data_IF_818449803058
#
_entry.id   IF_818449803058
#
_cell.length_a   1.000
_cell.length_b   1.000
_cell.length_c   1.000
_cell.angle_alpha   90.00
_cell.angle_beta   90.00
_cell.angle_gamma   90.00
#
_symmetry.space_group_name_H-M   'P 1'
#
loop_
_entity.id
_entity.type
_entity.pdbx_description
1 polymer ?
#
# COMPACT_ATOMS: atom_id res chain seq x y z
N UNK A 1 -13.95 -25.81 -6.61
CA UNK A 1 -14.52 -24.43 -6.39
C UNK A 1 -13.54 -23.30 -7.38
N UNK A 2 -14.67 -23.08 -8.21
CA UNK A 2 -14.12 -21.88 -9.26
C UNK A 2 -13.55 -20.39 -8.34
N UNK A 3 -12.18 -20.68 -8.32
CA UNK A 3 -11.57 -19.28 -7.87
C UNK A 3 -11.72 -18.28 -8.57
N UNK A 4 -11.28 -17.84 -9.36
CA UNK A 4 -11.23 -17.21 -10.60
C UNK A 4 -12.96 -16.23 -10.38
N UNK A 5 -14.07 -17.20 -10.55
CA UNK A 5 -14.96 -16.83 -10.39
C UNK A 5 -15.75 -16.60 -8.75
N UNK A 6 -14.78 -16.97 -7.75
CA UNK A 6 -15.10 -16.89 -6.75
C UNK A 6 -14.24 -15.05 -6.22
N UNK A 7 -13.36 -14.59 -6.90
CA UNK A 7 -13.07 -13.53 -6.84
C UNK A 7 -13.68 -11.88 -7.58
N UNK A 8 -14.15 -12.29 -8.88
CA UNK A 8 -14.42 -11.70 -9.97
C UNK A 8 -16.03 -11.64 -9.63
N UNK A 9 -16.82 -12.70 -8.80
CA UNK A 9 -18.45 -12.44 -8.32
C UNK A 9 -18.37 -11.56 -7.34
N UNK A 10 -17.94 -11.63 -6.68
CA UNK A 10 -17.57 -10.85 -5.30
C UNK A 10 -18.16 -9.14 -5.91
N UNK A 11 -18.90 -8.84 -5.06
CA UNK A 11 -19.42 -7.37 -5.39
C UNK A 11 -18.17 -6.07 -5.54
N UNK A 12 -18.23 -5.14 -6.18
CA UNK A 12 -17.34 -4.34 -6.76
C UNK A 12 -15.64 -4.55 -6.73
N UNK A 13 -15.50 -5.82 -7.54
CA UNK A 13 -14.61 -6.28 -8.23
C UNK A 13 -14.46 -5.35 -9.17
N UNK A 14 -13.45 -4.73 -9.55
CA UNK A 14 -13.26 -4.17 -11.01
C UNK A 14 -12.16 -4.14 -11.60
N UNK A 15 -11.14 -5.01 -10.98
CA UNK A 15 -9.93 -5.42 -11.92
C UNK A 15 -9.54 -7.15 -10.91
N UNK A 16 -8.85 -8.01 -11.93
CA UNK A 16 -8.73 -9.13 -11.20
C UNK A 16 -7.40 -9.93 -12.29
N UNK A 17 -6.37 -9.91 -11.68
CA UNK A 17 -5.32 -10.15 -12.88
C UNK A 17 -4.32 -11.34 -12.35
N UNK A 18 -4.77 -12.38 -12.98
CA UNK A 18 -4.78 -14.61 -11.93
C UNK A 18 -2.99 -14.86 -13.00
N UNK A 19 -2.79 -13.87 -13.84
CA UNK A 19 -1.69 -14.04 -14.88
C UNK A 19 -1.96 -15.21 -15.69
N UNK A 20 -3.06 -15.64 -15.74
CA UNK A 20 -3.35 -16.82 -16.77
C UNK A 20 -3.98 -15.88 -18.50
N UNK A 21 -4.93 -14.95 -17.62
CA UNK A 21 -5.40 -14.60 -18.80
C UNK A 21 -4.96 -13.70 -19.46
N UNK A 22 -4.32 -13.64 -20.68
CA UNK A 22 -3.40 -12.60 -21.85
C UNK A 22 -4.66 -11.79 -23.05
N UNK A 23 -4.07 -11.05 -23.21
CA UNK A 23 -4.69 -10.45 -24.48
C UNK A 23 -4.43 -11.60 -25.69
N UNK A 24 -5.47 -11.73 -27.00
CA UNK A 24 -6.01 -11.96 -27.90
C UNK A 24 -4.26 -12.65 -28.26
N UNK A 25 -3.94 -14.35 -28.86
CA UNK A 25 -3.38 -14.70 -29.06
C UNK A 25 -2.36 -15.67 -28.32
N UNK A 26 -2.59 -14.99 -26.90
CA UNK A 26 -1.54 -15.59 -25.69
C UNK A 26 0.18 -14.79 -25.33
N UNK A 27 0.27 -14.77 -26.23
CA UNK A 27 1.38 -13.97 -26.32
C UNK A 27 1.87 -12.42 -25.71
N UNK A 28 0.74 -11.84 -25.61
CA UNK A 28 0.57 -10.45 -25.05
C UNK A 28 0.30 -10.20 -23.56
N UNK A 29 -0.03 -9.19 -23.38
CA UNK A 29 -0.35 -8.49 -22.11
C UNK A 29 -0.92 -9.37 -21.33
N UNK A 30 -0.58 -9.57 -20.06
CA UNK A 30 -1.83 -10.36 -18.95
C UNK A 30 -2.66 -8.83 -18.75
N UNK A 31 -4.22 -9.47 -18.55
CA UNK A 31 -4.96 -9.00 -18.87
C UNK A 31 -6.04 -8.59 -18.00
N UNK A 32 -6.66 -7.93 -17.08
CA UNK A 32 -7.65 -8.41 -15.99
C UNK A 32 -9.25 -9.20 -16.88
N UNK A 33 -9.77 -10.00 -15.32
CA UNK A 33 -10.99 -10.40 -15.56
C UNK A 33 -12.63 -9.39 -15.83
N UNK A 34 -12.64 -8.39 -14.99
CA UNK A 34 -13.59 -7.59 -15.22
C UNK A 34 -13.73 -6.74 -15.98
N UNK A 35 -12.98 -5.98 -16.00
CA UNK A 35 -12.72 -4.74 -17.30
C UNK A 35 -11.25 -5.40 -17.92
N UNK A 36 -11.20 -5.12 -19.12
CA UNK A 36 -9.83 -5.33 -20.06
C UNK A 36 -8.74 -4.43 -19.68
N UNK A 37 -8.18 -4.42 -18.23
CA UNK A 37 -6.45 -3.38 -18.27
C UNK A 37 -5.62 -4.61 -18.58
N UNK A 38 -4.91 -4.04 -19.32
CA UNK A 38 -4.06 -4.49 -20.13
C UNK A 38 -2.68 -4.75 -18.97
N UNK A 39 -1.69 -5.12 -19.20
CA UNK A 39 -0.79 -4.55 -18.32
C UNK A 39 0.61 -4.82 -19.26
N UNK A 40 1.33 -3.10 -19.24
CA UNK A 40 2.24 -3.00 -19.84
C UNK A 40 3.64 -3.39 -18.78
N UNK A 41 5.05 -3.57 -19.67
CA UNK A 41 5.99 -3.89 -18.82
C UNK A 41 7.16 -2.74 -19.46
N UNK A 42 7.48 -2.20 -17.87
CA UNK A 42 8.46 -0.80 -18.38
C UNK A 42 9.29 -1.33 -17.28
N UNK A 43 10.44 -0.20 -17.29
CA UNK A 43 11.86 -0.05 -16.44
C UNK A 43 11.87 0.95 -15.91
N UNK A 44 10.90 1.91 -14.67
CA UNK A 44 11.02 3.21 -14.39
C UNK A 44 12.43 3.83 -14.41
N UNK A 45 13.32 3.19 -14.14
CA UNK A 45 14.98 3.53 -14.26
C UNK A 45 14.89 4.46 -15.65
N UNK A 46 14.29 3.81 -17.00
CA UNK A 46 14.59 4.06 -17.93
C UNK A 46 13.72 4.98 -17.80
N UNK A 47 12.48 4.80 -18.18
CA UNK A 47 11.53 5.98 -18.03
C UNK A 47 12.11 7.43 -17.11
N UNK A 48 12.07 7.34 -16.15
CA UNK A 48 12.54 8.66 -15.54
C UNK A 48 14.08 9.36 -15.18
N UNK A 49 15.14 8.17 -15.55
CA UNK A 49 16.44 8.76 -15.58
C UNK A 49 17.43 8.49 -17.15
N UNK A 50 16.32 8.02 -18.05
CA UNK A 50 17.27 7.56 -19.38
C UNK A 50 18.20 6.39 -19.18
N UNK A 51 18.39 6.22 -18.02
CA UNK A 51 19.27 4.69 -18.00
C UNK A 51 18.61 3.37 -17.82
N UNK A 52 19.62 2.61 -18.45
CA UNK A 52 19.37 1.00 -18.37
C UNK A 52 18.67 0.27 -20.04
N UNK A 53 17.98 -0.87 -20.05
CA UNK A 53 17.32 -1.17 -21.17
C UNK A 53 15.58 -0.93 -20.72
N UNK A 54 14.31 -1.26 -21.88
CA UNK A 54 13.37 -1.73 -21.57
C UNK A 54 13.18 -3.27 -20.94
N UNK A 55 12.18 -2.45 -20.47
CA UNK A 55 11.55 -4.08 -19.44
C UNK A 55 10.90 -4.84 -20.56
N UNK A 56 10.77 -5.76 -20.82
CA UNK A 56 10.07 -6.31 -21.26
C UNK A 56 9.03 -7.65 -20.27
N UNK A 57 8.05 -8.59 -21.05
CA UNK A 57 7.59 -9.84 -20.53
C UNK A 57 7.89 -10.69 -20.15
N UNK A 58 9.19 -10.76 -20.80
CA UNK A 58 10.24 -12.20 -20.16
C UNK A 58 11.02 -11.70 -19.13
N UNK A 59 10.92 -10.25 -18.25
CA UNK A 59 11.60 -10.13 -17.34
C UNK A 59 11.12 -10.21 -15.70
N UNK A 60 9.49 -10.85 -16.11
CA UNK A 60 8.67 -11.34 -15.40
C UNK A 60 8.67 -13.08 -15.61
N UNK A 61 9.50 -13.90 -14.70
CA UNK A 61 9.55 -15.16 -14.95
C UNK A 61 8.04 -15.50 -14.27
N UNK A 62 7.74 -17.12 -15.26
CA UNK A 62 6.13 -17.27 -15.12
C UNK A 62 6.88 -18.70 -14.06
N UNK A 63 5.72 -19.11 -13.04
CA UNK A 63 5.96 -20.44 -12.30
C UNK A 63 5.19 -21.55 -12.68
N UNK A 64 3.88 -21.28 -13.51
CA UNK A 64 3.27 -22.38 -14.10
C UNK A 64 2.59 -22.67 -12.88
N UNK A 65 2.36 -22.41 -11.27
CA UNK A 65 1.39 -22.77 -10.67
C UNK A 65 1.54 -21.63 -9.91
N UNK A 66 0.41 -21.43 -8.82
CA UNK A 66 -0.06 -20.50 -7.59
C UNK A 66 -1.31 -20.23 -7.40
N UNK A 67 -2.14 -19.80 -6.76
CA UNK A 67 -3.49 -19.93 -6.30
C UNK A 67 -4.52 -19.55 -7.47
N UNK A 68 -4.39 -19.63 -8.36
CA UNK A 68 -5.33 -19.64 -9.87
C UNK A 68 -4.67 -19.94 -10.64
N UNK A 69 -3.28 -20.44 -11.12
CA UNK A 69 -2.44 -21.39 -12.15
C UNK A 69 -1.25 -20.86 -12.19
N UNK A 70 -1.14 -19.54 -12.20
CA UNK A 70 0.14 -18.87 -12.87
C UNK A 70 0.77 -17.82 -11.93
N UNK A 71 1.95 -17.60 -11.83
CA UNK A 71 2.54 -16.30 -11.19
C UNK A 71 3.60 -15.70 -11.63
N UNK A 72 3.99 -14.52 -11.47
CA UNK A 72 5.04 -13.55 -12.03
C UNK A 72 6.06 -13.24 -10.50
N UNK A 73 7.48 -13.54 -11.28
CA UNK A 73 8.07 -12.74 -10.28
C UNK A 73 8.64 -11.88 -10.06
N UNK A 74 8.87 -11.28 -9.26
CA UNK A 74 9.67 -9.93 -8.83
C UNK A 74 10.98 -10.26 -8.73
N UNK A 75 11.82 -10.21 -9.16
CA UNK A 75 13.12 -10.30 -9.22
C UNK A 75 14.08 -9.43 -8.00
N UNK A 76 15.18 -9.82 -7.49
CA UNK A 76 15.97 -8.98 -7.06
C UNK A 76 16.71 -8.42 -7.90
N UNK A 77 17.24 -7.36 -8.29
CA UNK A 77 17.73 -6.96 -9.70
C UNK A 77 19.24 -6.18 -9.15
N UNK A 78 20.20 -6.74 -9.50
CA UNK A 78 21.67 -6.27 -9.37
C UNK A 78 21.89 -5.36 -10.18
N UNK A 79 21.45 -5.15 -11.22
CA UNK A 79 21.99 -3.71 -11.95
C UNK A 79 21.11 -2.52 -11.46
N UNK A 80 21.95 -1.48 -10.97
CA UNK A 80 21.10 -0.67 -10.22
C UNK A 80 20.29 0.64 -11.22
N UNK A 81 20.28 0.32 -12.76
CA UNK A 81 19.27 0.59 -13.80
C UNK A 81 18.36 0.18 -14.44
N UNK A 82 18.18 -1.07 -13.71
CA UNK A 82 17.47 -1.69 -13.97
C UNK A 82 15.96 -2.35 -13.15
N UNK A 83 15.07 -1.47 -13.07
CA UNK A 83 13.53 -1.57 -12.21
C UNK A 83 12.66 -2.29 -13.04
N UNK A 84 12.13 -3.19 -13.31
CA UNK A 84 11.15 -3.81 -14.23
C UNK A 84 9.75 -3.62 -12.84
N UNK A 85 8.63 -3.16 -13.92
CA UNK A 85 7.52 -3.54 -12.96
C UNK A 85 6.48 -3.34 -14.47
N UNK A 86 4.90 -4.08 -14.25
CA UNK A 86 4.43 -4.57 -14.61
C UNK A 86 2.93 -3.11 -14.12
N UNK A 87 2.55 -2.40 -15.04
CA UNK A 87 1.66 -1.50 -14.57
C UNK A 87 0.26 -0.83 -15.94
N UNK A 88 -0.63 -0.24 -15.54
CA UNK A 88 -1.63 0.12 -16.44
C UNK A 88 -1.54 1.57 -16.75
N UNK A 89 -1.19 2.20 -17.69
CA UNK A 89 -0.62 3.68 -17.62
C UNK A 89 -1.64 4.41 -17.18
N UNK A 90 -1.36 5.83 -16.81
CA UNK A 90 -2.51 6.92 -16.14
C UNK A 90 -3.47 6.82 -17.00
N UNK A 91 -3.09 7.19 -18.49
CA UNK A 91 -4.12 7.90 -19.53
C UNK A 91 -5.16 6.48 -19.74
N UNK A 92 -4.93 5.26 -19.03
CA UNK A 92 -5.50 4.01 -19.68
C UNK A 92 -6.72 3.73 -18.51
N UNK A 93 -6.48 4.20 -17.50
CA UNK A 93 -7.01 3.78 -16.48
C UNK A 93 -8.15 5.30 -15.71
N UNK A 94 -7.56 5.97 -16.30
CA UNK A 94 -8.15 7.24 -15.86
C UNK A 94 -9.82 7.99 -15.94
N UNK A 95 -10.44 7.83 -14.74
CA UNK A 95 -12.05 7.54 -15.00
C UNK A 95 -12.59 6.56 -15.07
N UNK A 96 -12.06 5.16 -15.01
CA UNK A 96 -12.14 4.35 -15.02
C UNK A 96 -12.67 3.82 -13.84
N UNK A 97 -13.39 2.24 -13.91
CA UNK A 97 -13.41 1.82 -12.51
C UNK A 97 -11.98 1.06 -11.90
N UNK A 98 -11.31 1.20 -12.14
CA UNK A 98 -10.36 1.27 -11.50
C UNK A 98 -9.77 2.70 -10.92
N UNK A 99 -9.33 3.48 -11.80
CA UNK A 99 -9.68 4.93 -11.27
C UNK A 99 -10.41 5.52 -9.92
N UNK A 100 -10.56 4.33 -8.71
CA UNK A 100 -10.82 4.80 -7.90
C UNK A 100 -10.45 6.06 -6.84
N UNK A 101 -10.90 7.58 -6.85
CA UNK A 101 -10.91 8.84 -6.62
C UNK A 101 -11.70 9.33 -5.70
N UNK A 102 -11.32 10.12 -4.93
CA UNK A 102 -11.84 11.65 -4.68
C UNK A 102 -12.71 11.25 -3.25
N UNK A 103 -13.72 12.04 -2.37
CA UNK A 103 -14.30 11.85 -1.41
C UNK A 103 -15.66 10.75 -1.45
N UNK A 104 -15.63 9.88 -0.24
CA UNK A 104 -17.05 9.39 0.03
C UNK A 104 -16.77 7.92 -1.06
N UNK A 105 -15.20 8.00 -1.53
CA UNK A 105 -14.75 6.47 -2.18
C UNK A 105 -14.30 5.88 -1.14
N UNK A 106 -14.34 3.91 -1.08
CA UNK A 106 -13.66 2.96 -0.59
C UNK A 106 -13.06 2.47 -1.20
N UNK A 107 -11.91 1.56 -0.89
CA UNK A 107 -11.46 0.77 -1.80
C UNK A 107 -11.14 -0.39 -1.01
N UNK A 108 -10.41 -1.60 -1.99
CA UNK A 108 -9.52 -2.51 -0.90
C UNK A 108 -8.98 -3.21 -2.38
N UNK A 109 -8.05 -3.23 -1.87
CA UNK A 109 -6.89 -4.25 -2.68
C UNK A 109 -6.62 -5.59 -2.27
N UNK A 110 -6.51 -6.94 -2.95
CA UNK A 110 -6.15 -7.93 -2.71
C UNK A 110 -4.67 -8.18 -3.39
N UNK A 111 -4.03 -8.93 -2.71
CA UNK A 111 -2.77 -9.80 -3.24
C UNK A 111 -2.17 -10.87 -2.65
N UNK A 112 -1.79 -11.80 -3.54
CA UNK A 112 -1.89 -13.19 -3.40
C UNK A 112 -0.12 -13.81 -3.54
N UNK A 113 1.03 -13.41 -2.53
CA UNK A 113 1.77 -13.54 -2.54
C UNK A 113 3.14 -14.28 -2.07
N UNK A 114 4.05 -14.69 -2.38
CA UNK A 114 5.30 -15.52 -1.92
C UNK A 114 6.04 -13.95 -1.39
N UNK A 115 6.65 -13.93 -0.16
CA UNK A 115 7.33 -12.96 -0.36
C UNK A 115 9.03 -13.28 -0.08
N UNK A 116 9.89 -13.60 -0.73
CA UNK A 116 11.31 -13.55 -0.76
C UNK A 116 12.09 -12.58 0.10
N UNK A 117 11.68 -11.55 -0.18
CA UNK A 117 12.42 -10.21 0.39
C UNK A 117 11.77 -8.95 0.20
N UNK A 118 12.38 -7.91 1.08
CA UNK A 118 11.82 -6.99 0.86
C UNK A 118 10.41 -6.07 1.40
N UNK A 119 10.19 -4.71 1.44
CA UNK A 119 9.09 -4.18 2.10
C UNK A 119 8.51 -3.48 1.65
N UNK A 120 8.21 -3.49 0.31
CA UNK A 120 7.79 -2.38 -0.76
C UNK A 120 6.74 -2.92 -1.55
N UNK A 121 6.32 -2.36 -2.67
CA UNK A 121 4.72 -1.97 -3.43
C UNK A 121 4.64 -3.65 -3.73
N UNK A 122 3.36 -3.78 -3.65
CA UNK A 122 2.53 -4.92 -3.74
C UNK A 122 1.84 -4.85 -5.80
N UNK A 123 0.93 -3.58 -5.18
CA UNK A 123 0.21 -3.23 -6.18
C UNK A 123 -0.92 -1.81 -5.66
N UNK A 124 -0.70 -0.84 -6.80
CA UNK A 124 -2.10 0.29 -6.68
C UNK A 124 -1.28 1.53 -7.26
N UNK A 125 -2.07 2.36 -7.30
CA UNK A 125 -1.62 3.80 -7.85
C UNK A 125 -0.95 4.61 -6.86
N UNK A 126 0.43 4.32 -7.22
CA UNK A 126 1.71 4.84 -6.55
C UNK A 126 2.31 5.35 -7.12
N UNK A 127 3.19 6.79 -7.71
CA UNK A 127 4.16 7.32 -7.98
C UNK A 127 4.20 7.85 -6.75
N UNK A 128 5.82 7.74 -6.19
CA UNK A 128 6.19 8.46 -4.99
C UNK A 128 6.96 9.84 -5.04
N UNK A 129 6.74 10.42 -6.61
CA UNK A 129 7.65 11.00 -6.93
C UNK A 129 9.16 10.94 -6.97
N UNK A 130 9.41 12.25 -8.11
CA UNK A 130 11.12 11.70 -8.39
C UNK A 130 11.57 13.03 -7.85
N UNK A 131 11.15 13.85 -7.52
CA UNK A 131 11.22 15.45 -7.01
C UNK A 131 11.65 15.63 -5.92
N UNK A 132 12.13 14.19 -5.03
CA UNK A 132 12.24 14.14 -3.39
C UNK A 132 13.94 14.88 -3.24
N UNK A 133 14.83 15.19 -4.14
CA UNK A 133 16.10 15.92 -4.02
C UNK A 133 16.55 15.05 -3.23
N UNK A 134 17.02 14.23 -3.68
CA UNK A 134 18.32 13.33 -2.73
C UNK A 134 19.05 12.77 -4.05
N UNK A 135 20.34 12.20 -3.40
CA UNK A 135 21.44 11.69 -4.12
C UNK A 135 20.99 10.98 -4.87
N UNK A 136 20.28 9.70 -5.08
CA UNK A 136 19.57 8.78 -6.25
C UNK A 136 18.89 9.74 -6.97
N UNK A 137 18.21 11.31 -7.24
CA UNK A 137 17.57 11.76 -7.90
C UNK A 137 18.98 12.33 -8.92
N UNK A 138 20.18 12.52 -8.45
CA UNK A 138 21.08 13.09 -9.43
C UNK A 138 20.82 12.14 -10.76
N UNK A 139 20.67 13.43 -11.85
CA UNK A 139 20.69 12.62 -13.41
C UNK A 139 19.50 12.84 -13.67
N UNK A 140 18.60 12.89 -13.38
CA UNK A 140 17.50 12.64 -13.32
C UNK A 140 16.99 13.91 -14.69
N UNK A 141 16.23 13.18 -15.68
CA UNK A 141 15.88 13.48 -17.11
C UNK A 141 14.18 13.74 -16.86
N UNK A 142 13.24 13.29 -15.92
CA UNK A 142 12.10 13.22 -15.71
C UNK A 142 11.69 14.09 -14.30
N UNK A 143 11.54 14.90 -13.82
CA UNK A 143 10.80 15.33 -12.31
C UNK A 143 9.73 15.56 -12.59
N UNK A 144 8.99 15.14 -11.05
CA UNK A 144 7.46 14.56 -11.62
C UNK A 144 6.96 14.47 -9.47
N UNK A 145 6.05 15.84 -9.95
CA UNK A 145 6.15 15.82 -7.79
C UNK A 145 5.20 14.00 -7.66
N UNK A 146 4.93 14.16 -6.32
CA UNK A 146 4.60 12.56 -5.96
C UNK A 146 2.86 12.86 -6.89
N UNK A 147 2.48 11.54 -6.90
CA UNK A 147 1.21 11.34 -7.74
C UNK A 147 0.17 10.17 -7.14
N UNK A 148 0.42 9.75 -5.57
CA UNK A 148 0.05 9.05 -4.76
C UNK A 148 -1.74 8.59 -4.74
N UNK A 149 -1.60 7.50 -4.53
CA UNK A 149 -3.78 7.88 -4.88
C UNK A 149 -4.18 6.21 -3.08
N UNK A 150 -3.44 5.41 -3.53
CA UNK A 150 -3.90 4.10 -2.68
C UNK A 150 -2.44 3.34 -3.39
N UNK A 151 -2.22 2.21 -2.35
CA UNK A 151 -1.33 1.12 -2.71
C UNK A 151 -0.96 0.02 -1.38
N UNK A 152 -0.88 -1.24 -1.75
CA UNK A 152 -0.49 -2.08 -1.10
C UNK A 152 0.74 -2.39 -0.82
N UNK A 153 1.59 -2.91 0.08
CA UNK A 153 2.98 -3.30 0.56
C UNK A 153 3.14 -3.91 1.23
N UNK A 154 4.38 -5.59 1.09
CA UNK A 154 4.80 -5.98 2.11
C UNK A 154 5.36 -5.64 2.73
N UNK A 155 5.20 -4.58 3.97
CA UNK A 155 5.54 -3.98 4.84
C UNK A 155 6.48 -3.20 4.99
N UNK A 156 5.70 -1.71 4.39
CA UNK A 156 6.33 -0.66 4.52
C UNK A 156 6.48 0.11 5.73
N UNK A 157 7.47 0.38 6.24
CA UNK A 157 7.76 0.56 7.65
C UNK A 157 7.85 -0.20 9.00
N UNK A 158 6.73 -1.67 8.28
CA UNK A 158 7.05 -2.67 8.93
C UNK A 158 7.08 -3.71 8.37
N UNK A 159 8.07 -4.53 8.34
CA UNK A 159 8.27 -5.52 7.54
C UNK A 159 7.85 -6.72 7.47
N UNK A 160 7.19 -7.30 6.60
CA UNK A 160 6.16 -8.65 5.81
C UNK A 160 4.99 -8.06 6.65
N UNK A 161 4.02 -7.18 7.01
CA UNK A 161 3.51 -6.37 7.77
C UNK A 161 2.08 -6.42 6.13
N UNK A 162 1.22 -6.60 6.11
CA UNK A 162 0.29 -5.57 4.93
C UNK A 162 0.08 -4.71 5.43
N UNK A 163 0.53 -3.73 4.35
CA UNK A 163 0.55 -2.35 4.40
C UNK A 163 -0.10 -1.45 3.84
N UNK A 164 -1.32 -1.18 3.67
CA UNK A 164 -2.20 -0.34 2.76
C UNK A 164 -1.46 1.27 3.53
N UNK A 165 -1.31 2.11 2.00
CA UNK A 165 -0.74 3.58 1.95
C UNK A 165 -1.99 4.15 1.31
N UNK A 166 -2.94 5.51 1.57
CA UNK A 166 -3.70 6.11 1.15
C UNK A 166 -2.74 7.95 1.02
N UNK A 167 -3.17 8.48 -0.28
CA UNK A 167 -2.96 9.88 -0.52
C UNK A 167 -4.06 10.23 -0.28
N UNK A 168 -4.11 12.05 0.30
CA UNK A 168 -5.26 12.92 0.33
C UNK A 168 -4.79 13.82 -0.96
N UNK A 169 -3.48 14.16 -1.48
CA UNK A 169 -3.18 15.30 -2.18
C UNK A 169 -1.73 14.57 -3.21
N UNK A 170 -1.46 13.56 -3.06
CA UNK A 170 -0.89 13.04 -3.94
C UNK A 170 0.77 13.45 -3.68
N UNK A 171 1.28 14.24 -2.97
CA UNK A 171 2.29 14.42 -2.70
C UNK A 171 2.53 14.22 -0.84
N UNK A 172 3.64 15.02 0.06
CA UNK A 172 3.83 14.62 1.33
C UNK A 172 2.78 14.70 2.09
N UNK A 173 2.67 14.49 3.35
CA UNK A 173 1.71 14.50 4.53
C UNK A 173 2.62 14.60 6.38
N UNK A 174 2.15 15.82 6.56
CA UNK A 174 2.49 15.88 7.79
C UNK A 174 4.13 16.48 7.74
N UNK A 175 4.52 17.09 6.41
CA UNK A 175 5.51 17.21 6.31
C UNK A 175 6.53 16.50 5.66
N UNK A 176 6.00 14.87 6.07
CA UNK A 176 6.90 13.88 5.30
C UNK A 176 6.68 13.54 4.41
N UNK A 177 8.16 14.03 3.38
CA UNK A 177 8.18 13.86 1.95
C UNK A 177 7.65 12.34 1.18
N UNK A 178 7.46 11.31 2.15
CA UNK A 178 7.10 10.05 2.01
C UNK A 178 5.42 9.66 1.77
N UNK A 179 5.00 10.35 2.49
CA UNK A 179 3.48 10.53 3.09
C UNK A 179 3.06 9.32 4.30
N UNK A 180 2.14 9.67 4.88
CA UNK A 180 1.94 8.98 6.58
C UNK A 180 0.36 8.03 6.77
N UNK A 181 -0.10 8.46 5.73
CA UNK A 181 -1.31 7.97 5.95
C UNK A 181 -1.00 6.46 5.45
N UNK A 182 -0.70 5.80 6.52
CA UNK A 182 -0.43 4.50 6.50
C UNK A 182 -0.87 3.07 7.80
N UNK A 183 -1.03 2.37 7.30
CA UNK A 183 -1.49 1.00 8.44
C UNK A 183 -0.62 0.17 8.26
N UNK A 184 -0.35 -0.73 9.23
CA UNK A 184 0.63 -2.31 9.11
C UNK A 184 -0.62 -3.58 9.88
N UNK A 185 -0.65 -4.56 9.53
CA UNK A 185 -1.69 -5.32 9.95
C UNK A 185 -0.67 -5.68 11.05
N UNK A 186 -1.17 -6.66 12.49
CA UNK A 186 -0.53 -7.39 13.30
C UNK A 186 0.54 -8.52 12.99
N UNK A 187 -0.14 -8.81 12.12
CA UNK A 187 0.27 -10.35 11.33
C UNK A 187 1.77 -9.86 10.76
N UNK A 188 2.96 -10.45 10.26
CA UNK A 188 3.85 -10.58 9.19
C UNK A 188 4.00 -11.86 8.17
N UNK A 189 4.09 -11.40 7.03
CA UNK A 189 4.37 -12.38 6.34
C UNK A 189 5.95 -13.27 6.65
N UNK A 190 6.35 -14.34 6.52
CA UNK A 190 7.52 -14.73 5.96
C UNK A 190 7.96 -14.96 5.15
N UNK A 191 9.44 -14.58 5.37
CA UNK A 191 10.85 -14.85 3.98
C UNK A 191 10.49 -16.27 3.27
N UNK A 192 10.10 -16.45 2.27
CA UNK A 192 10.53 -18.08 1.46
C UNK A 192 11.29 -17.60 -0.16
N UNK A 193 12.46 -18.22 -0.21
CA UNK A 193 13.13 -17.86 -1.47
C UNK A 193 12.93 -18.65 -2.26
N UNK A 194 12.63 -17.98 -3.63
CA UNK A 194 11.71 -17.67 -4.93
C UNK A 194 11.80 -18.71 -5.52
N UNK A 195 12.76 -19.80 -5.26
CA UNK A 195 13.63 -20.91 -5.59
C UNK A 195 13.50 -21.87 -5.07
N UNK A 196 12.58 -22.19 -3.83
CA UNK A 196 12.25 -23.19 -3.41
C UNK A 196 11.40 -23.97 -3.91
N UNK A 197 11.48 -25.48 -3.32
CA UNK A 197 10.98 -26.54 -3.46
C UNK A 197 9.43 -26.24 -3.86
N UNK A 198 8.62 -27.30 -5.07
CA UNK A 198 7.43 -27.05 -5.32
C UNK A 198 6.36 -26.69 -4.19
N UNK A 199 6.61 -28.12 -3.41
CA UNK A 199 5.51 -28.55 -2.31
C UNK A 199 6.01 -26.65 -1.22
N UNK A 200 6.97 -26.70 -0.72
CA UNK A 200 7.37 -25.52 -0.13
C UNK A 200 6.56 -24.35 -0.60
N UNK A 201 6.63 -23.85 -1.51
CA UNK A 201 5.97 -22.26 -2.54
C UNK A 201 4.92 -23.09 -2.22
N UNK A 202 3.66 -23.75 -2.65
CA UNK A 202 2.22 -24.70 -2.39
C UNK A 202 2.21 -23.75 -1.22
N UNK A 203 2.73 -24.40 -0.02
CA UNK A 203 2.38 -23.92 1.15
C UNK A 203 2.69 -22.77 1.65
N UNK A 204 3.38 -21.95 1.06
CA UNK A 204 4.05 -20.15 1.60
C UNK A 204 3.19 -18.85 1.27
N UNK A 205 1.99 -19.52 0.09
CA UNK A 205 1.42 -18.17 -0.09
C UNK A 205 0.22 -17.55 0.90
N UNK A 206 0.48 -16.56 0.80
CA UNK A 206 -0.18 -15.11 1.54
C UNK A 206 -1.14 -14.79 0.89
N UNK A 207 -2.12 -14.40 1.50
CA UNK A 207 -2.89 -13.42 0.91
C UNK A 207 -3.19 -12.13 1.89
N UNK A 208 -2.31 -10.74 1.07
CA UNK A 208 -1.99 -9.60 1.71
C UNK A 208 -3.69 -8.77 1.08
N UNK A 209 -3.71 -7.87 2.30
CA UNK A 209 -5.14 -6.88 1.54
C UNK A 209 -4.99 -5.48 2.60
N UNK A 210 -5.32 -4.69 1.89
CA UNK A 210 -5.73 -3.39 2.40
C UNK A 210 -6.61 -3.15 2.14
N UNK A 211 -7.21 -1.80 2.95
CA UNK A 211 -8.89 -1.60 2.98
C UNK A 211 -8.87 -0.08 3.67
N UNK A 212 -9.41 0.50 2.72
CA UNK A 212 -9.73 2.03 3.10
C UNK A 212 -11.04 1.61 3.16
N UNK A 213 -12.30 2.44 4.46
CA UNK A 213 -13.19 2.38 4.33
C UNK A 213 -13.72 3.66 4.57
N UNK A 214 -14.56 4.17 3.71
CA UNK A 214 -14.67 6.16 3.84
C UNK A 214 -15.53 6.34 5.06
N UNK A 215 -16.52 4.93 5.11
CA UNK A 215 -17.71 5.39 6.33
C UNK A 215 -17.16 5.61 7.59
N UNK A 216 -15.90 4.37 7.92
CA UNK A 216 -15.54 4.24 9.52
C UNK A 216 -14.26 5.73 9.43
N UNK A 217 -13.61 6.04 7.96
CA UNK A 217 -12.29 7.19 8.23
C UNK A 217 -11.23 5.63 8.39
N UNK A 218 -11.11 5.00 8.18
CA UNK A 218 -9.92 3.53 8.60
C UNK A 218 -9.19 3.29 7.33
N UNK A 219 -8.09 2.87 7.44
CA UNK A 219 -6.89 2.24 6.69
C UNK A 219 -6.52 0.97 7.33
N UNK A 220 -7.03 -0.10 6.76
CA UNK A 220 -6.55 -1.21 7.48
C UNK A 220 -5.96 -2.33 6.53
N UNK A 221 -4.81 -2.41 7.29
CA UNK A 221 -3.92 -3.86 6.64
C UNK A 221 -4.71 -4.87 7.23
N UNK A 222 -4.30 -6.21 6.17
CA UNK A 222 -4.92 -7.77 6.89
C UNK A 222 -3.72 -8.50 6.45
N UNK A 223 -3.70 -9.93 6.95
CA UNK A 223 -3.13 -10.39 6.15
C UNK A 223 -3.36 -12.25 6.92
N UNK A 224 -3.63 -12.90 5.48
CA UNK A 224 -4.53 -13.65 5.51
C UNK A 224 -5.84 -13.96 6.46
N UNK A 225 -6.49 -12.74 5.58
CA UNK A 225 -7.80 -12.37 5.80
C UNK A 225 -7.98 -11.97 7.68
N UNK A 226 -6.75 -11.78 8.59
CA UNK A 226 -6.93 -11.14 9.80
C UNK A 226 -6.15 -9.63 9.53
N UNK A 227 -7.14 -8.83 10.52
CA UNK A 227 -5.94 -7.28 10.29
C UNK A 227 -5.30 -7.43 12.02
N UNK A 228 -6.09 -7.49 12.35
CA UNK A 228 -5.27 -7.53 14.34
C UNK A 228 -4.89 -5.97 14.56
N UNK A 229 -5.04 -5.46 15.81
CA UNK A 229 -4.02 -4.32 16.22
C UNK A 229 -3.09 -4.08 16.15
N UNK A 230 -2.48 -2.76 15.98
CA UNK A 230 -0.64 -2.47 15.96
C UNK A 230 -0.75 -1.24 16.56
N UNK A 231 -0.20 -1.06 17.92
CA UNK A 231 0.02 0.21 18.49
C UNK A 231 1.48 0.24 18.10
N UNK A 232 2.37 1.52 18.49
CA UNK A 232 3.69 2.11 18.19
C UNK A 232 3.54 3.16 19.75
N UNK A 233 4.48 2.51 20.34
CA UNK A 233 4.80 3.69 21.31
C UNK A 233 5.34 4.78 21.64
N UNK A 234 6.02 5.62 21.94
CA UNK A 234 6.48 7.10 21.82
C UNK A 234 6.86 7.13 20.79
N UNK A 235 5.58 7.52 19.54
CA UNK A 235 6.01 7.97 18.35
C UNK A 235 6.87 9.31 17.99
N UNK A 236 7.36 10.25 19.28
CA UNK A 236 7.79 11.07 18.58
C UNK A 236 9.48 10.76 18.68
N UNK A 237 9.65 9.66 19.31
CA UNK A 237 11.17 9.09 18.78
C UNK A 237 11.19 8.37 17.73
N UNK A 238 10.08 7.74 16.73
CA UNK A 238 10.37 6.83 15.52
C UNK A 238 10.89 8.04 14.69
N UNK A 239 11.95 7.61 13.63
CA UNK A 239 12.56 8.45 12.06
C UNK A 239 11.31 8.79 11.55
N UNK A 240 10.42 7.86 11.61
CA UNK A 240 8.72 8.52 10.49
C UNK A 240 7.90 8.97 11.32
N UNK A 241 7.33 8.19 12.31
CA UNK A 241 6.28 8.77 12.80
C UNK A 241 6.30 9.68 13.90
N UNK A 242 7.69 10.54 14.25
CA UNK A 242 7.54 11.40 14.84
C UNK A 242 6.96 12.28 14.10
N UNK A 243 6.99 12.72 12.57
CA UNK A 243 6.07 13.53 11.94
C UNK A 243 4.58 13.75 11.97
N UNK A 244 3.77 12.12 12.26
CA UNK A 244 2.62 12.21 12.42
C UNK A 244 2.51 12.69 13.92
N UNK A 245 3.53 12.55 14.94
CA UNK A 245 3.28 12.62 16.34
C UNK A 245 3.37 13.99 16.45
N UNK A 246 4.06 14.94 15.50
CA UNK A 246 4.27 16.19 15.44
C UNK A 246 2.90 16.99 14.96
N UNK A 247 2.38 16.07 13.89
CA UNK A 247 0.97 16.51 13.11
C UNK A 247 0.14 16.62 14.07
N UNK A 248 -0.33 15.65 15.21
CA UNK A 248 -1.07 15.69 16.37
C UNK A 248 -0.82 16.64 17.25
N UNK A 249 0.74 16.87 18.09
CA UNK A 249 0.87 18.00 18.70
C UNK A 249 0.13 19.30 18.05
N UNK A 250 0.70 19.53 17.18
CA UNK A 250 0.09 20.99 16.48
C UNK A 250 -1.49 20.80 16.13
N UNK A 251 -2.09 20.20 15.88
CA UNK A 251 -3.39 19.95 15.92
C UNK A 251 -4.62 19.93 16.98
N UNK A 252 -3.39 20.01 19.00
CA UNK A 252 -3.92 19.92 20.07
C UNK A 252 -3.59 21.50 20.64
N UNK A 253 -2.63 21.98 19.83
CA UNK A 253 -2.28 22.90 20.05
C UNK A 253 -1.99 23.83 19.22
N UNK A 254 -2.74 24.32 18.24
CA UNK A 254 -2.99 25.35 16.73
C UNK A 254 -2.50 26.53 17.10
N UNK A 255 -1.55 26.98 16.16
CA UNK A 255 -0.20 28.35 16.31
C UNK A 255 0.70 28.16 16.78
N UNK A 256 0.83 26.73 17.80
CA UNK A 256 2.47 26.69 18.14
C UNK A 256 4.00 26.75 17.59
N UNK A 257 3.70 26.36 16.35
CA UNK A 257 4.66 26.33 15.06
C UNK A 257 3.81 27.27 13.75
N UNK A 258 3.69 28.93 13.64
CA UNK A 258 3.34 29.09 12.17
C UNK A 258 3.91 28.97 11.12
N UNK A 259 4.93 27.74 11.27
CA UNK A 259 5.66 27.45 10.12
C UNK A 259 5.03 26.12 9.14
N UNK A 260 4.12 25.30 10.15
CA UNK A 260 3.05 24.37 10.00
C UNK A 260 2.41 24.15 9.07
N UNK A 261 1.88 23.28 8.15
CA UNK A 261 1.18 23.18 7.19
C UNK A 261 -0.13 23.54 8.12
N UNK A 262 -1.21 24.16 7.27
CA UNK A 262 -2.70 24.56 8.43
C UNK A 262 -3.70 23.57 8.16
N UNK A 263 -3.61 22.26 7.25
CA UNK A 263 -4.28 21.16 6.25
C UNK A 263 -3.74 20.11 6.71
N UNK A 264 -2.47 20.17 7.32
CA UNK A 264 -1.79 18.32 7.58
C UNK A 264 -1.81 18.34 9.43
N UNK A 265 -2.82 18.12 10.06
CA UNK A 265 -3.38 18.17 11.86
C UNK A 265 -3.84 16.61 11.83
N UNK A 266 -2.78 16.08 12.25
CA UNK A 266 -4.01 14.72 12.61
C UNK A 266 -4.43 14.29 14.03
N UNK A 267 -6.06 14.69 14.14
CA UNK A 267 -6.84 14.90 14.84
C UNK A 267 -7.75 13.91 15.06
N UNK A 268 -7.42 12.49 15.80
CA UNK A 268 -8.87 11.37 15.46
C UNK A 268 -9.43 11.39 16.51
N UNK A 269 -10.18 11.13 16.65
CA UNK A 269 -11.20 10.94 17.81
C UNK A 269 -10.87 10.74 19.17
N UNK A 270 -10.99 12.06 20.20
CA UNK A 270 -10.62 12.24 21.08
C UNK A 270 -11.20 11.90 22.66
N UNK A 271 -12.92 12.22 21.89
CA UNK A 271 -13.68 12.64 22.94
C UNK A 271 -14.26 11.92 23.89
N UNK A 272 -14.03 10.75 24.18
CA UNK A 272 -14.34 9.81 25.16
C UNK A 272 -12.93 8.79 25.35
N UNK A 273 -12.62 8.62 25.98
CA UNK A 273 -11.48 7.22 26.49
C UNK A 273 -12.50 6.07 26.48
N UNK A 274 -11.36 5.01 25.71
CA UNK A 274 -12.04 3.47 26.12
C UNK A 274 -11.41 3.33 27.43
N UNK A 275 -10.74 3.71 27.87
CA UNK A 275 -9.99 3.12 28.94
C UNK A 275 -8.96 4.27 29.39
N UNK A 276 -9.12 4.69 31.12
CA UNK A 276 -8.65 5.41 31.26
C UNK A 276 -7.51 3.89 32.71
N UNK A 277 -6.45 4.51 32.53
CA UNK A 277 -5.68 3.86 33.60
C UNK A 277 -4.90 4.53 34.80
N UNK A 278 -4.79 4.91 36.11
CA UNK A 278 -4.10 5.66 36.59
C UNK A 278 -2.45 5.64 36.45
N UNK A 279 -1.60 6.10 36.59
CA UNK A 279 -0.44 6.13 36.29
C UNK A 279 0.20 7.13 37.65
N UNK A 280 1.44 6.89 37.74
CA UNK A 280 2.19 7.13 38.89
C UNK A 280 1.89 8.99 39.21
N UNK A 281 1.53 9.85 40.36
CA UNK A 281 1.39 11.31 40.44
C UNK A 281 0.07 11.10 40.06
N UNK A 282 -0.41 12.33 39.77
CA UNK A 282 -1.59 12.95 39.39
C UNK A 282 -2.07 12.39 37.72
N UNK A 283 -1.07 11.66 36.73
CA UNK A 283 -1.11 11.67 35.79
C UNK A 283 -1.91 9.72 35.47
N UNK A 284 -2.50 10.39 34.27
CA UNK A 284 -3.58 9.13 33.36
C UNK A 284 -3.32 8.82 32.27
N UNK A 285 -3.40 8.08 31.81
CA UNK A 285 -3.14 7.28 30.38
C UNK A 285 -4.53 6.81 29.88
N UNK A 286 -4.92 7.77 28.41
CA UNK A 286 -6.08 7.61 28.22
C UNK A 286 -6.14 6.74 27.01
N UNK A 287 -6.95 6.01 26.70
CA UNK A 287 -6.48 4.96 25.21
C UNK A 287 -8.33 5.23 24.76
N UNK A 288 -8.08 6.02 23.36
CA UNK A 288 -8.80 6.51 22.53
C UNK A 288 -9.02 5.25 21.37
N UNK A 289 -9.74 5.71 20.10
CA UNK A 289 -9.73 4.77 19.42
C UNK A 289 -8.47 4.51 18.28
N UNK A 290 -7.66 5.30 18.37
CA UNK A 290 -6.52 5.48 17.49
C UNK A 290 -5.12 6.29 18.76
N UNK A 291 -5.22 6.75 19.83
CA UNK A 291 -3.92 7.36 20.28
C UNK A 291 -4.20 6.43 21.90
N UNK A 292 -3.13 6.67 22.24
CA UNK A 292 -2.85 6.84 23.53
C UNK A 292 -2.01 8.18 24.27
N UNK A 293 -3.18 8.50 25.23
CA UNK A 293 -2.98 9.81 25.98
C UNK A 293 -2.36 9.60 26.90
N UNK A 294 -1.11 10.18 27.35
CA UNK A 294 -0.79 10.81 28.88
C UNK A 294 -1.56 12.20 29.48
N UNK A 295 -1.93 12.11 30.00
CA UNK A 295 -2.97 13.35 30.72
C UNK A 295 -2.27 13.97 32.37
N UNK A 296 -1.38 15.11 31.96
CA UNK A 296 -1.66 15.52 33.47
C UNK A 296 -2.82 16.64 33.70
N UNK A 297 -3.08 17.11 35.10
CA UNK A 297 -3.98 18.52 34.98
C UNK A 297 -3.18 19.53 34.23
N UNK A 298 -2.16 19.60 33.65
CA UNK A 298 -1.34 20.52 33.14
C UNK A 298 -1.25 19.95 31.54
N UNK A 299 -0.76 19.13 31.12
CA UNK A 299 -0.21 18.51 29.77
C UNK A 299 -1.19 17.36 29.24
N UNK A 300 -1.19 17.21 27.79
CA UNK A 300 -0.93 16.21 27.36
C UNK A 300 -0.32 15.87 26.29
N UNK A 301 0.10 14.23 26.16
CA UNK A 301 1.06 13.79 25.73
C UNK A 301 0.94 12.48 25.04
N UNK A 302 1.40 12.73 23.91
CA UNK A 302 1.14 11.48 22.87
C UNK A 302 1.79 10.24 23.15
N UNK A 303 1.35 9.36 24.16
CA UNK A 303 1.68 8.43 24.52
C UNK A 303 2.20 7.14 22.99
N UNK A 304 1.05 7.19 22.82
CA UNK A 304 0.77 6.06 21.65
C UNK A 304 0.06 6.66 20.78
N UNK A 305 0.74 5.52 19.37
CA UNK A 305 -0.28 5.58 17.60
C UNK A 305 -0.42 4.46 17.67
N UNK A 306 -1.79 4.10 17.40
CA UNK A 306 -2.63 3.20 16.27
C UNK A 306 -2.06 3.06 15.24
N UNK A 307 -1.21 1.61 14.71
CA UNK A 307 -0.85 1.61 12.82
C UNK A 307 -1.88 0.74 12.31
N UNK A 308 -2.98 0.22 13.27
CA UNK A 308 -4.21 -1.14 12.34
C UNK A 308 -5.26 -0.90 13.37
N UNK A 309 -6.14 -0.29 12.72
CA UNK A 309 -6.60 0.33 11.41
C UNK A 309 -5.59 2.20 11.99
N UNK A 310 -5.69 2.36 10.87
CA UNK A 310 -4.69 4.17 11.00
C UNK A 310 -6.06 4.90 10.59
N UNK A 311 -6.23 5.71 11.18
CA UNK A 311 -7.73 7.02 11.19
C UNK A 311 -7.33 7.71 9.79
N UNK A 312 -7.85 7.80 8.98
CA UNK A 312 -7.42 8.40 7.79
C UNK A 312 -9.35 9.07 7.75
N UNK A 313 -9.49 10.76 7.41
CA UNK A 313 -10.41 11.07 7.45
C UNK A 313 -10.68 11.75 6.32
N UNK A 314 -9.85 11.76 5.39
CA UNK A 314 -9.31 12.24 4.06
C UNK A 314 -10.33 11.67 2.84
N UNK A 315 -10.76 12.26 1.45
CA UNK A 315 -10.57 11.48 0.88
C UNK A 315 -9.92 10.65 -0.36
N UNK A 316 -9.52 9.91 -1.41
CA UNK A 316 -8.58 9.46 -1.98
C UNK A 316 -7.78 10.83 -2.81
N UNK A 317 -6.80 11.10 -3.09
CA UNK A 317 -6.19 11.99 -3.88
C UNK A 317 -7.01 11.99 -5.51
N UNK A 318 -7.47 12.85 -6.16
CA UNK A 318 -8.02 13.23 -7.66
C UNK A 318 -7.21 13.59 -7.84
N UNK A 319 -6.40 13.04 -9.00
CA UNK A 319 -5.71 13.93 -9.91
C UNK A 319 -6.50 14.89 -10.73
N UNK A 320 -5.65 16.09 -11.30
CA UNK A 320 -6.63 16.92 -12.02
C UNK A 320 -7.13 16.53 -13.30
N UNK A 321 -6.47 15.59 -13.86
CA UNK A 321 -7.04 14.98 -15.69
C UNK A 321 -5.75 13.31 -15.41
N UNK A 322 -5.48 13.15 -17.07
CA UNK A 322 -5.03 11.99 -17.28
C UNK A 322 -3.95 12.12 -17.70
N UNK A 323 -3.46 13.14 -17.44
CA UNK A 323 -1.84 13.44 -17.11
C UNK A 323 -1.05 13.34 -16.63
N UNK A 324 -1.52 14.16 -15.03
CA UNK A 324 -1.85 13.66 -14.10
C UNK A 324 -1.89 12.69 -12.87
N UNK A 325 -1.28 12.25 -12.51
CA UNK A 325 -1.27 10.81 -11.20
C UNK A 325 -0.85 10.34 -11.53
N UNK A 326 -0.77 8.92 -10.83
CA UNK A 326 0.15 8.06 -11.05
C UNK A 326 -0.33 6.91 -11.96
N UNK A 327 0.06 5.92 -12.47
CA UNK A 327 -0.05 4.22 -12.73
C UNK A 327 -0.39 3.50 -11.96
N UNK A 328 -1.07 2.67 -12.12
CA UNK A 328 -1.40 0.93 -11.42
C UNK A 328 -0.55 0.96 -11.62
N UNK A 329 0.10 0.23 -10.64
CA UNK A 329 1.65 -0.69 -10.93
C UNK A 329 1.49 -2.20 -10.03
N UNK A 330 1.95 -3.02 -10.28
CA UNK A 330 1.96 -4.34 -9.74
C UNK A 330 3.52 -4.60 -9.16
N UNK A 331 4.10 -5.51 -8.39
CA UNK A 331 5.68 -6.08 -7.58
C UNK A 331 5.96 -4.59 -7.63
N UNK A 332 6.22 -3.18 -8.25
CA UNK A 332 7.41 -2.11 -7.76
C UNK A 332 6.35 -0.92 -7.96
N UNK A 333 6.85 -0.13 -7.61
CA UNK A 333 5.88 1.45 -8.02
C UNK A 333 7.52 2.23 -8.25
N UNK A 334 7.10 3.96 -9.24
CA UNK A 334 8.27 4.58 -9.23
C UNK A 334 8.48 5.66 -7.81
N UNK A 335 9.60 5.23 -7.15
CA UNK A 335 10.44 5.68 -6.53
C UNK A 335 11.45 6.33 -6.76
N UNK A 336 11.93 7.71 -6.20
CA UNK A 336 12.94 7.78 -6.05
C UNK A 336 14.33 7.53 -5.09
N UNK A 337 14.62 6.50 -4.43
CA UNK A 337 15.61 5.73 -3.94
C UNK A 337 15.84 4.41 -4.93
N UNK A 338 15.43 4.49 -5.56
CA UNK A 338 15.76 2.98 -7.08
C UNK A 338 15.78 1.53 -6.23
N UNK A 339 15.55 1.28 -4.85
CA UNK A 339 16.24 0.13 -4.22
C UNK A 339 15.60 -1.09 -4.38
N UNK A 340 15.70 -2.38 -4.74
CA UNK A 340 15.13 -3.45 -4.89
C UNK A 340 13.93 -3.83 -4.34
N UNK A 341 13.35 -2.84 -3.48
CA UNK A 341 11.69 -3.01 -3.20
C UNK A 341 11.44 -4.62 -2.55
N UNK A 342 10.21 -5.04 -3.26
CA UNK A 342 9.82 -6.68 -3.05
C UNK A 342 10.47 -7.34 -3.74
N UNK A 343 10.89 -8.52 -3.27
CA UNK A 343 11.03 -9.30 -3.91
C UNK A 343 9.94 -10.98 -3.43
N UNK A 344 9.79 -11.71 -4.56
CA UNK A 344 9.26 -12.86 -4.40
C UNK A 344 8.38 -13.38 -5.69
N UNK A 345 6.77 -14.11 -5.21
CA UNK A 345 6.35 -14.13 -6.22
C UNK A 345 4.65 -13.95 -6.35
N UNK A 346 3.96 -13.55 -7.17
CA UNK A 346 2.77 -12.79 -7.46
C UNK A 346 1.91 -13.38 -7.98
N UNK A 347 1.29 -14.22 -7.14
CA UNK A 347 -0.20 -15.29 -8.12
C UNK A 347 -1.24 -14.11 -8.45
N UNK A 348 -1.74 -13.51 -7.88
CA UNK A 348 -2.80 -12.65 -8.14
C UNK A 348 -3.31 -11.14 -7.74
N UNK A 349 -3.76 -10.70 -8.25
CA UNK A 349 -4.10 -9.15 -7.83
C UNK A 349 -5.18 -8.71 -8.13
N UNK A 350 -6.16 -8.54 -7.38
CA UNK A 350 -7.52 -7.98 -7.14
C UNK A 350 -7.54 -6.61 -6.48
N UNK A 351 -8.59 -5.52 -6.91
CA UNK A 351 -8.70 -4.27 -6.62
C UNK A 351 -10.45 -4.51 -6.62
N UNK A 352 -11.11 -3.70 -5.47
CA UNK A 352 -12.85 -3.74 -5.30
C UNK A 352 -12.46 -1.94 -4.94
N UNK A 353 -13.99 -1.91 -5.29
CA UNK A 353 -14.66 -0.29 -5.39
C UNK A 353 -14.92 0.08 -4.40
N UNK A 354 -15.31 -0.83 -3.36
CA UNK A 354 -15.64 -0.91 -1.92
C UNK A 354 -14.55 -1.24 -1.04
N UNK A 355 -14.99 -0.92 0.75
CA UNK A 355 -14.81 -1.69 1.72
C UNK A 355 -14.90 -3.08 1.43
N UNK A 356 -13.91 -4.32 1.59
CA UNK A 356 -14.49 -5.55 2.10
C UNK A 356 -14.68 -6.17 3.78
N UNK A 357 -15.39 -6.82 3.65
CA UNK A 357 -15.85 -7.64 5.17
C UNK A 357 -14.26 -7.95 5.16
N UNK A 358 -14.54 -8.69 6.53
CA UNK A 358 -13.35 -9.46 7.06
C UNK A 358 -13.53 -10.63 6.66
N UNK A 359 -15.26 -11.05 6.57
CA UNK A 359 -16.06 -12.99 6.10
C UNK A 359 -15.32 -12.62 4.44
N UNK A 360 -15.68 -11.62 3.82
CA UNK A 360 -14.90 -11.51 2.36
C UNK A 360 -13.57 -11.64 2.21
N UNK A 361 -12.73 -11.48 3.40
CA UNK A 361 -11.68 -11.30 2.93
C UNK A 361 -11.04 -12.30 3.30
N UNK A 362 -11.36 -13.31 4.34
CA UNK A 362 -11.44 -15.16 4.79
C UNK A 362 -11.69 -15.61 3.58
N UNK A 363 -12.28 -14.92 2.89
CA UNK A 363 -13.26 -16.21 1.43
C UNK A 363 -11.93 -16.11 0.61
N UNK A 364 -11.55 -14.78 0.09
CA UNK A 364 -10.21 -14.72 -0.63
C UNK A 364 -9.06 -15.02 -0.13
N UNK A 365 -8.44 -14.84 1.49
CA UNK A 365 -7.43 -15.51 1.82
C UNK A 365 -7.31 -17.14 1.55
N UNK A 366 -8.77 -17.65 1.71
CA UNK A 366 -8.93 -19.30 1.82
C UNK A 366 -8.14 -19.63 0.34
N UNK A 367 -8.51 -18.65 -0.86
CA UNK A 367 -8.12 -18.93 -2.12
C UNK A 367 -6.77 -19.41 -2.00
N UNK A 368 -5.63 -19.06 -1.45
CA UNK A 368 -4.44 -19.27 -0.90
C UNK A 368 -3.80 -20.89 -1.23
N UNK A 369 -4.69 -21.42 -0.60
CA UNK A 369 -4.41 -23.18 -0.55
C UNK A 369 -3.74 -23.35 -2.19
N UNK A 370 -2.94 -24.13 -2.45
CA UNK A 370 -2.82 -24.77 -3.51
C UNK A 370 -3.91 -25.85 -3.69
N UNK A 371 -4.67 -26.06 -5.00
CA UNK A 371 -5.58 -27.39 -4.96
C UNK A 371 -5.06 -28.82 -4.66
#
# INVERSE_FOLDING_TARGET
MDRVATVTHLKGCVAFWDFVKREQGGTQRFVSHVHPYALDAGNYIKDYWGEGRDATYADFPLLGRGPFGEAVRIRKEDDPSFRPFLFVPRARLHDTPLDIKGAGKSVTVVVWAIRESGNHALAGIWHEGTDLKQDTTTGIQRVEKGQRQYALFAGLNKEGSACGHVSENGGSSFLCRYALHKCNSAAVSPTVPADSPADVLDRSWQCFAMTFDHKKHELTGWLNGVSGERWLENPQKDTLLSFAANAWKQGHAPGTDPSFPPDQYYTPPEKKPRRVTPLEGSAELHEFGYTRVKVTRQTRELAALRLNPWWYPHGIYTPKDATSGGPFTIGRVIHSSRGVGFTGWIGGVAVFNRALSERELLTLSALRASS
#
